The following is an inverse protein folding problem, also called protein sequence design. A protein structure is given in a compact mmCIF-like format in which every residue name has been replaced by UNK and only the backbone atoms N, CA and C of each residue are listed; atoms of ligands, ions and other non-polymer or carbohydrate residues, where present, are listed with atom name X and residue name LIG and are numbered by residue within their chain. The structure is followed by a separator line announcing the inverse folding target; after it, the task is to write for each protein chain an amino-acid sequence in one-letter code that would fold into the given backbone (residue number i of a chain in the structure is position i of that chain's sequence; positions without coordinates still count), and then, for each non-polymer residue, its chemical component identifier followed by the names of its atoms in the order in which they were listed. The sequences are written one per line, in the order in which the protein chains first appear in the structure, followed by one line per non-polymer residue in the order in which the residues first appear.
data_IF_525989320113
#
_entry.id   IF_525989320113
#
_cell.length_a   1.000
_cell.length_b   1.000
_cell.length_c   1.000
_cell.angle_alpha   90.00
_cell.angle_beta   90.00
_cell.angle_gamma   90.00
#
_symmetry.space_group_name_H-M   'P 1'
#
loop_
_entity.id
_entity.type
_entity.pdbx_description
1 polymer ?
#
# COMPACT_ATOMS: atom_id res chain seq x y z
N UNK A 1 13.05 -4.81 14.80
CA UNK A 1 13.94 -5.25 13.48
C UNK A 1 12.79 -5.33 12.12
N UNK A 2 12.51 -4.15 11.84
CA UNK A 2 11.58 -3.94 10.71
C UNK A 2 12.74 -5.27 9.48
N UNK A 3 11.69 -6.09 8.94
CA UNK A 3 12.14 -7.03 7.92
C UNK A 3 11.80 -6.30 6.52
N UNK A 4 12.71 -5.64 5.92
CA UNK A 4 12.24 -5.05 4.63
C UNK A 4 13.75 -5.49 4.00
N UNK A 5 13.25 -5.89 2.55
CA UNK A 5 14.22 -5.86 0.84
C UNK A 5 13.68 -5.14 0.15
N UNK A 6 14.75 -4.62 -0.52
CA UNK A 6 14.43 -3.83 -1.83
C UNK A 6 13.22 -2.56 -1.82
N UNK A 7 12.33 -2.75 -2.44
CA UNK A 7 11.00 -1.88 -3.00
C UNK A 7 10.12 -1.67 -1.56
N UNK A 8 10.08 -2.89 -0.32
CA UNK A 8 9.28 -2.43 0.37
C UNK A 8 8.95 -1.77 1.44
N UNK A 9 9.77 -0.30 1.46
CA UNK A 9 9.49 0.69 1.71
C UNK A 9 8.73 1.78 1.24
N UNK A 10 8.45 1.24 -0.35
CA UNK A 10 7.18 1.92 -0.89
C UNK A 10 5.50 1.53 -0.62
N UNK A 11 5.47 0.84 0.41
CA UNK A 11 4.44 0.32 0.88
C UNK A 11 3.65 0.95 2.31
N UNK A 12 5.07 1.31 3.41
CA UNK A 12 4.74 2.16 4.34
C UNK A 12 4.20 3.61 3.69
N UNK A 13 5.28 3.78 2.62
CA UNK A 13 5.18 5.77 2.43
C UNK A 13 3.61 5.60 1.56
N UNK A 14 3.09 4.87 0.99
CA UNK A 14 1.74 4.73 0.50
C UNK A 14 0.71 5.02 1.58
N UNK A 15 0.62 3.95 2.63
CA UNK A 15 0.38 4.26 3.58
C UNK A 15 0.11 5.57 4.11
N UNK A 16 0.97 6.27 4.67
CA UNK A 16 1.39 7.21 5.06
C UNK A 16 0.68 8.96 4.25
N UNK A 17 1.48 8.78 2.54
CA UNK A 17 0.27 9.42 1.62
C UNK A 17 -0.98 9.35 1.86
N UNK A 18 -1.23 8.52 1.40
CA UNK A 18 -3.04 8.24 1.73
C UNK A 18 -3.90 8.66 2.87
N UNK A 19 -3.53 8.74 4.25
CA UNK A 19 -3.93 9.29 5.33
C UNK A 19 -3.25 10.31 5.80
N UNK A 20 -2.18 11.00 4.84
CA UNK A 20 -1.58 12.34 4.66
C UNK A 20 -2.71 13.43 4.25
N UNK A 21 -3.24 12.74 2.49
CA UNK A 21 -4.35 13.54 1.68
C UNK A 21 -5.51 13.66 2.77
N UNK A 22 -5.42 12.33 2.95
CA UNK A 22 -7.61 12.21 3.92
C UNK A 22 -7.66 13.55 4.56
N UNK A 23 -6.49 13.45 5.22
CA UNK A 23 -6.48 14.32 6.47
C UNK A 23 -6.80 15.94 5.92
N UNK A 24 -5.64 16.03 5.17
CA UNK A 24 -6.04 17.35 4.38
C UNK A 24 -6.74 17.85 3.81
N UNK A 25 -7.71 16.48 3.00
CA UNK A 25 -9.26 16.76 1.86
C UNK A 25 -10.35 16.55 3.56
N UNK A 26 -10.05 16.15 4.17
CA UNK A 26 -11.30 16.26 5.28
C UNK A 26 -11.16 17.42 6.13
N UNK A 27 -10.34 18.18 6.53
CA UNK A 27 -9.67 19.30 6.86
C UNK A 27 -10.38 20.87 6.52
N UNK A 28 -10.66 20.56 5.14
CA UNK A 28 -11.19 21.41 4.31
C UNK A 28 -12.88 21.32 4.32
N UNK A 29 -13.14 19.74 4.20
CA UNK A 29 -14.47 19.78 3.91
C UNK A 29 -14.98 19.64 4.82
N UNK A 30 -16.68 20.41 5.10
CA UNK A 30 -17.11 20.74 6.21
C UNK A 30 -18.29 19.26 6.45
N UNK A 31 -17.41 18.23 6.47
CA UNK A 31 -17.91 16.55 6.54
C UNK A 31 -17.78 15.91 8.03
N UNK A 32 -18.62 16.32 8.86
CA UNK A 32 -17.91 16.01 10.46
C UNK A 32 -17.74 14.51 10.93
N UNK A 33 -16.50 14.22 11.18
CA UNK A 33 -15.76 13.11 11.19
C UNK A 33 -15.70 12.43 12.68
N UNK A 34 -16.71 12.69 13.64
CA UNK A 34 -17.40 12.99 14.81
C UNK A 34 -18.39 11.83 14.68
N UNK A 35 -18.92 11.63 13.84
CA UNK A 35 -20.38 11.15 13.50
C UNK A 35 -19.51 9.77 12.55
N UNK A 36 -20.84 8.64 13.00
CA UNK A 36 -20.06 7.10 12.33
C UNK A 36 -20.14 7.50 10.83
N UNK A 37 -21.07 8.00 10.09
CA UNK A 37 -20.81 8.24 8.72
C UNK A 37 -19.88 9.16 7.95
N UNK A 38 -19.48 10.26 8.60
CA UNK A 38 -18.68 11.10 8.38
C UNK A 38 -16.86 10.00 8.78
N UNK A 39 -16.67 9.52 9.79
CA UNK A 39 -15.58 8.68 10.26
C UNK A 39 -15.63 7.67 9.04
N UNK A 40 -16.58 6.98 8.51
CA UNK A 40 -16.11 5.54 7.98
C UNK A 40 -16.03 6.12 6.27
N UNK A 41 -16.73 7.52 6.10
CA UNK A 41 -16.33 8.09 4.43
C UNK A 41 -14.92 8.70 4.74
N UNK A 42 -14.34 8.99 5.58
CA UNK A 42 -12.74 9.45 5.84
C UNK A 42 -12.42 8.40 5.80
N UNK A 43 -12.47 6.94 6.66
CA UNK A 43 -12.16 5.71 6.54
C UNK A 43 -11.79 5.02 4.83
N UNK A 44 -12.93 5.33 4.37
CA UNK A 44 -12.93 4.31 3.33
C UNK A 44 -12.27 5.39 2.33
N UNK A 45 -11.53 6.91 2.19
CA UNK A 45 -11.30 7.79 1.14
C UNK A 45 -9.93 7.32 1.73
N UNK A 46 -9.38 7.49 2.97
CA UNK A 46 -8.39 7.03 3.37
C UNK A 46 -7.52 5.90 2.60
N UNK A 47 -8.42 4.38 3.07
CA UNK A 47 -7.90 3.11 2.51
C UNK A 47 -7.86 3.21 1.36
N UNK A 48 -8.66 3.64 0.13
CA UNK A 48 -8.80 3.95 -1.18
C UNK A 48 -7.38 4.59 -1.92
N UNK A 49 -7.09 6.05 -0.79
CA UNK A 49 -5.71 6.97 -1.54
C UNK A 49 -4.51 5.70 -1.04
N UNK A 50 -4.62 5.35 0.10
CA UNK A 50 -3.70 4.66 -0.01
C UNK A 50 -3.23 3.12 -0.59
N UNK A 51 -4.40 2.90 -0.98
CA UNK A 51 -4.24 1.28 -1.92
C UNK A 51 -3.94 1.50 -3.60
N UNK A 52 -4.35 2.86 -3.50
CA UNK A 52 -4.46 3.69 -4.94
C UNK A 52 -2.84 3.93 -5.36
N UNK A 53 -2.30 4.39 -3.96
CA UNK A 53 -0.87 4.91 -4.32
C UNK A 53 0.70 3.73 -4.02
N UNK A 54 -0.25 2.78 -3.33
CA UNK A 54 0.37 1.65 -2.93
C UNK A 54 0.82 0.75 -4.46
N UNK A 55 -0.74 0.83 -5.43
CA UNK A 55 -0.90 0.64 -6.55
C UNK A 55 0.14 0.81 -7.75
N UNK A 56 0.21 2.29 -7.39
CA UNK A 56 0.95 3.15 -8.36
C UNK A 56 2.16 3.07 -8.43
N UNK A 57 2.85 2.81 -6.98
CA UNK A 57 4.07 2.48 -6.49
C UNK A 57 4.76 0.83 -7.02
N UNK A 58 3.88 0.17 -6.70
CA UNK A 58 4.17 -1.35 -7.12
C UNK A 58 4.47 -1.79 -8.71
N UNK A 59 3.37 -0.61 -9.64
CA UNK A 59 3.19 -0.94 -10.90
C UNK A 59 4.17 0.14 -11.49
N UNK A 60 4.54 0.91 -10.81
CA UNK A 60 6.07 1.86 -11.05
C UNK A 60 7.16 1.30 -11.02
N UNK A 61 7.40 0.87 -10.00
CA UNK A 61 8.52 0.51 -8.93
C UNK A 61 9.38 -0.53 -9.27
N UNK A 62 7.93 -2.15 -8.80
CA UNK A 62 8.28 -3.14 -8.57
C UNK A 62 8.07 -3.84 -10.10
N UNK A 63 8.93 -4.42 -10.19
CA UNK A 63 8.63 -4.82 -11.73
C UNK A 63 8.10 -6.29 -11.63
N UNK A 64 7.37 -6.70 -12.59
CA UNK A 64 7.41 -8.38 -12.56
C UNK A 64 7.98 -8.92 -13.73
N UNK A 65 8.86 -8.29 -14.47
CA UNK A 65 9.56 -8.62 -15.52
C UNK A 65 10.34 -9.57 -15.18
N UNK A 66 10.88 -10.85 -15.26
CA UNK A 66 11.57 -11.43 -15.46
C UNK A 66 12.82 -11.16 -16.57
N UNK A 67 14.28 -10.92 -15.92
CA UNK A 67 15.06 -9.83 -16.56
C UNK A 67 15.94 -11.60 -16.78
N UNK A 68 16.38 -12.03 -17.93
CA UNK A 68 17.17 -12.85 -18.47
C UNK A 68 18.69 -12.19 -19.17
N UNK A 69 19.25 -12.67 -17.53
CA UNK A 69 20.66 -12.09 -17.85
C UNK A 69 21.64 -13.45 -18.78
N UNK A 70 22.50 -13.09 -19.15
CA UNK A 70 23.56 -14.52 -20.17
C UNK A 70 24.62 -14.12 -18.79
N UNK A 71 25.17 -15.21 -17.92
CA UNK A 71 26.21 -15.05 -17.67
C UNK A 71 27.58 -15.25 -18.78
N UNK A 72 28.60 -14.48 -18.82
CA UNK A 72 29.40 -14.06 -20.10
C UNK A 72 30.90 -15.34 -20.14
N UNK A 73 30.95 -16.03 -18.74
CA UNK A 73 32.03 -16.66 -18.51
C UNK A 73 31.76 -18.02 -18.61
N UNK A 74 30.07 -18.64 -18.42
CA UNK A 74 29.94 -19.79 -18.41
C UNK A 74 28.38 -20.11 -19.71
N UNK A 75 28.04 -19.12 -19.91
CA UNK A 75 26.88 -19.18 -20.72
C UNK A 75 25.57 -19.40 -20.77
N UNK A 76 25.51 -19.27 -19.44
CA UNK A 76 24.18 -19.81 -18.65
C UNK A 76 23.13 -18.39 -18.83
N UNK A 77 21.78 -19.41 -18.41
CA UNK A 77 21.21 -18.11 -18.80
C UNK A 77 20.40 -17.91 -16.97
N UNK A 78 20.52 -16.70 -16.92
CA UNK A 78 19.93 -16.73 -14.98
C UNK A 78 18.74 -15.58 -15.13
N UNK A 79 17.74 -16.04 -15.06
CA UNK A 79 16.67 -15.28 -14.46
C UNK A 79 16.53 -14.59 -13.22
N UNK A 80 16.71 -13.54 -13.49
CA UNK A 80 16.58 -12.60 -12.35
C UNK A 80 14.81 -11.82 -11.51
N UNK A 81 14.21 -11.76 -10.58
CA UNK A 81 13.05 -11.10 -10.42
C UNK A 81 12.98 -10.50 -9.30
N UNK A 82 12.23 -9.34 -9.59
CA UNK A 82 12.40 -8.65 -8.39
C UNK A 82 11.64 -9.08 -7.07
N UNK A 83 12.74 -9.37 -5.98
CA UNK A 83 12.59 -9.37 -5.08
C UNK A 83 12.15 -8.76 -3.87
N UNK A 84 11.45 -7.87 -3.99
CA UNK A 84 11.24 -6.61 -3.12
C UNK A 84 9.74 -7.13 -2.39
N UNK A 85 10.06 -7.21 -1.21
CA UNK A 85 9.09 -7.75 0.03
C UNK A 85 9.06 -6.86 1.51
N UNK A 86 7.99 -6.54 1.99
CA UNK A 86 7.54 -6.27 3.39
C UNK A 86 7.48 -7.04 4.15
N UNK A 87 7.72 -7.39 5.13
CA UNK A 87 7.45 -8.41 6.25
C UNK A 87 7.31 -9.93 5.87
N UNK A 88 8.36 -9.69 4.74
CA UNK A 88 8.60 -11.12 3.66
C UNK A 88 7.19 -11.56 2.64
N UNK A 89 6.41 -10.34 2.95
CA UNK A 89 5.19 -10.39 1.49
C UNK A 89 5.67 -9.90 0.84
N UNK A 90 5.89 -10.51 -0.73
CA UNK A 90 6.10 -9.47 -2.13
C UNK A 90 5.07 -8.75 -2.05
N UNK A 91 5.38 -7.09 -2.19
CA UNK A 91 5.00 -5.93 -2.54
C UNK A 91 3.45 -6.05 -3.51
N UNK A 92 3.73 -6.69 -4.17
CA UNK A 92 2.16 -7.24 -5.31
C UNK A 92 1.17 -7.60 -4.46
N UNK A 93 1.44 -8.13 -3.26
CA UNK A 93 0.28 -8.55 -2.58
C UNK A 93 -0.52 -7.63 -1.33
N UNK A 94 0.64 -6.64 -0.94
CA UNK A 94 0.26 -5.19 -0.27
C UNK A 94 -0.79 -4.15 -0.48
N UNK A 95 -1.08 -4.03 -2.04
CA UNK A 95 -2.34 -3.79 -1.95
C UNK A 95 -3.50 -4.47 -1.92
N UNK A 96 -3.77 -5.23 -2.08
CA UNK A 96 -4.82 -6.14 -1.36
C UNK A 96 -4.87 -6.27 -0.01
N UNK A 97 -3.64 -6.26 0.93
CA UNK A 97 -3.64 -6.47 1.85
C UNK A 97 -4.01 -4.74 2.61
N UNK A 98 -3.52 -4.02 1.94
CA UNK A 98 -4.00 -2.76 2.81
C UNK A 98 -5.64 -2.57 2.52
N UNK A 99 -6.18 -2.73 1.49
CA UNK A 99 -7.21 -2.75 1.29
C UNK A 99 -8.43 -3.25 1.63
N UNK A 100 -8.42 -4.58 2.10
CA UNK A 100 -8.83 -5.69 3.07
C UNK A 100 -8.75 -5.17 4.87
N UNK A 101 -7.08 -5.13 4.78
CA UNK A 101 -7.32 -5.04 6.32
C UNK A 101 -8.17 -3.40 6.69
N UNK A 102 -7.41 -2.23 5.90
CA UNK A 102 -8.04 -1.35 6.04
C UNK A 102 -9.36 -0.96 6.26
N UNK A 103 -10.23 -1.96 4.85
CA UNK A 103 -11.94 -1.70 5.28
C UNK A 103 -12.14 -2.67 6.48
N UNK A 104 -11.37 -3.51 6.98
CA UNK A 104 -12.24 -4.34 8.47
C UNK A 104 -11.66 -3.09 9.50
N UNK A 105 -10.94 -2.59 9.49
CA UNK A 105 -9.94 -1.90 10.91
C UNK A 105 -11.11 -0.53 10.91
N UNK A 106 -11.82 0.06 9.25
CA UNK A 106 -12.51 1.13 9.59
C UNK A 106 -13.71 0.46 9.67
N UNK A 107 -14.58 -0.32 9.56
CA UNK A 107 -15.31 -1.15 10.25
C UNK A 107 -15.86 -1.10 11.23
N UNK A 108 -14.96 -2.09 11.77
CA UNK A 108 -14.48 -2.33 13.35
C UNK A 108 -14.39 -1.27 14.22
N UNK A 109 -13.60 0.02 13.78
CA UNK A 109 -13.44 1.06 14.46
C UNK A 109 -14.75 2.09 14.63
N UNK A 110 -15.27 2.25 13.49
CA UNK A 110 -16.87 2.51 13.66
C UNK A 110 -18.01 2.62 14.43
N UNK A 111 -17.78 1.42 15.25
CA UNK A 111 -18.81 0.94 16.11
C UNK A 111 -18.13 1.59 17.57
N UNK A 112 -17.35 3.04 17.44
CA UNK A 112 -17.05 3.57 18.66
C UNK A 112 -17.45 4.96 18.66
N UNK A 113 -18.21 5.63 16.89
CA UNK A 113 -18.83 6.67 16.57
C UNK A 113 -20.82 6.38 16.74
N UNK A 114 -21.11 6.94 17.16
CA UNK A 114 -22.76 7.01 17.36
C UNK A 114 -22.82 7.44 15.81
#
# INVERSE_FOLDING_TARGET
MIIWRGKGGLVVLSVFLGVYITTVIFGLLPVDTSYRAGYILQGIVGVGLATLFNYLFTKKFVSDTLKTFIDEETGERIQIKDGSSLFFIPNKYWTWLILTIGIFIVIGSSSIYD
#
